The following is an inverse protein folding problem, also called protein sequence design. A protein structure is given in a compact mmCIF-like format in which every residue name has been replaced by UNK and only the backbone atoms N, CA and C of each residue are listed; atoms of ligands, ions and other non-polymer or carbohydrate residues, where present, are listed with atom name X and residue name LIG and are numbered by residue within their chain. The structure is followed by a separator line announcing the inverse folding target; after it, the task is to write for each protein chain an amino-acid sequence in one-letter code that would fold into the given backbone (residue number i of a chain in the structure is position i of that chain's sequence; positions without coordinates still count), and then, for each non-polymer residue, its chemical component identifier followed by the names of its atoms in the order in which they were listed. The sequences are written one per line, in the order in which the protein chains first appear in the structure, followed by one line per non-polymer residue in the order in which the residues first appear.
data_IF_222064188017
#
_entry.id   IF_222064188017
#
_cell.length_a   1.000
_cell.length_b   1.000
_cell.length_c   1.000
_cell.angle_alpha   90.00
_cell.angle_beta   90.00
_cell.angle_gamma   90.00
#
_symmetry.space_group_name_H-M   'P 1'
#
loop_
_entity.id
_entity.type
_entity.pdbx_description
1 polymer ?
#
# COMPACT_ATOMS: atom_id res chain seq x y z
N UNK A 1 5.47 -8.12 26.14
CA UNK A 1 3.85 -8.00 25.66
C UNK A 1 3.63 -7.59 23.83
N UNK A 2 3.81 -8.89 23.10
CA UNK A 2 3.70 -8.91 22.01
C UNK A 2 2.17 -8.20 21.43
N UNK A 3 2.14 -7.42 20.55
CA UNK A 3 1.16 -7.13 20.12
C UNK A 3 0.17 -7.77 19.53
N UNK A 4 -1.00 -8.30 19.60
CA UNK A 4 -1.75 -9.22 19.42
C UNK A 4 -2.10 -9.16 17.90
N UNK A 5 -0.93 -10.27 16.90
CA UNK A 5 -0.98 -10.70 15.59
C UNK A 5 -2.55 -11.67 16.01
N UNK A 6 -3.59 -11.14 14.91
CA UNK A 6 -4.62 -12.36 14.55
C UNK A 6 -3.78 -13.22 14.04
N UNK A 7 -3.64 -14.21 13.70
CA UNK A 7 -3.02 -15.71 13.39
C UNK A 7 -3.48 -16.07 11.27
N UNK A 8 -4.61 -15.12 11.26
CA UNK A 8 -5.02 -14.53 9.72
C UNK A 8 -3.70 -14.14 9.72
N UNK A 9 -3.15 -12.72 9.71
CA UNK A 9 -2.52 -11.87 9.16
C UNK A 9 -1.14 -12.20 9.13
N UNK A 10 -0.66 -13.13 9.73
CA UNK A 10 0.82 -13.59 10.03
C UNK A 10 0.83 -14.75 8.91
N UNK A 11 0.05 -15.32 8.38
CA UNK A 11 -0.26 -16.36 7.33
C UNK A 11 -0.03 -15.77 6.02
N UNK A 12 -1.14 -14.27 5.84
CA UNK A 12 -0.85 -13.89 4.25
C UNK A 12 0.51 -13.07 4.28
N UNK A 13 0.76 -12.42 5.36
CA UNK A 13 2.00 -12.07 5.49
C UNK A 13 3.10 -13.26 5.01
N UNK A 14 3.20 -14.42 5.49
CA UNK A 14 4.57 -15.62 4.96
C UNK A 14 4.12 -15.32 3.68
N UNK A 15 2.46 -15.62 3.08
CA UNK A 15 2.50 -15.80 1.41
C UNK A 15 2.79 -15.05 0.69
N UNK A 16 2.44 -13.87 1.09
CA UNK A 16 2.98 -12.27 0.61
C UNK A 16 4.77 -12.18 0.43
N UNK A 17 5.47 -12.69 1.61
CA UNK A 17 7.09 -12.63 1.49
C UNK A 17 7.42 -13.55 0.71
N UNK A 18 6.85 -14.72 0.19
CA UNK A 18 7.36 -15.69 -0.40
C UNK A 18 7.85 -15.42 -1.94
N UNK A 19 6.51 -15.17 -2.37
CA UNK A 19 6.61 -14.77 -4.60
C UNK A 19 7.95 -13.69 -4.46
N UNK A 20 7.69 -12.07 -3.83
CA UNK A 20 8.25 -11.05 -4.25
C UNK A 20 10.23 -11.77 -3.94
N UNK A 21 10.31 -12.80 -3.04
CA UNK A 21 11.94 -13.63 -2.35
C UNK A 21 12.26 -13.98 -3.93
N UNK A 22 11.10 -14.98 -4.49
CA UNK A 22 11.39 -15.69 -5.75
C UNK A 22 11.53 -14.70 -6.65
N UNK A 23 10.97 -13.89 -6.94
CA UNK A 23 11.41 -12.26 -7.63
C UNK A 23 12.91 -12.09 -7.40
N UNK A 24 12.98 -11.54 -5.92
CA UNK A 24 14.43 -11.15 -6.09
C UNK A 24 15.29 -12.10 -6.48
N UNK A 25 15.62 -13.65 -6.06
CA UNK A 25 16.32 -13.95 -6.59
C UNK A 25 16.50 -14.19 -7.98
N UNK A 26 15.25 -13.91 -8.65
CA UNK A 26 15.44 -13.97 -10.13
C UNK A 26 16.05 -12.62 -11.14
N UNK A 27 15.81 -11.95 -10.20
CA UNK A 27 16.35 -10.46 -11.11
C UNK A 27 17.16 -9.72 -10.12
N UNK A 28 18.24 -9.99 -9.30
CA UNK A 28 19.32 -9.03 -8.80
C UNK A 28 19.03 -7.74 -8.18
N UNK A 29 17.63 -7.75 -7.32
CA UNK A 29 16.68 -6.71 -6.99
C UNK A 29 16.80 -6.87 -5.69
N UNK A 30 17.01 -6.21 -4.47
CA UNK A 30 16.99 -5.89 -3.36
C UNK A 30 15.77 -5.51 -2.38
N UNK A 31 15.01 -6.55 -2.22
CA UNK A 31 13.85 -6.21 -1.71
C UNK A 31 13.87 -5.94 -0.22
N UNK A 32 13.22 -4.90 0.80
CA UNK A 32 12.97 -4.82 1.84
C UNK A 32 11.72 -4.71 2.10
N UNK A 33 11.35 -5.77 2.77
CA UNK A 33 9.84 -5.58 3.18
C UNK A 33 9.54 -5.13 4.95
N UNK A 34 8.39 -4.32 4.45
CA UNK A 34 8.19 -3.70 5.60
C UNK A 34 6.46 -3.97 6.37
N UNK A 35 6.76 -4.29 7.35
CA UNK A 35 5.18 -4.81 8.15
C UNK A 35 4.69 -3.69 8.80
N UNK A 36 4.14 -2.74 8.47
CA UNK A 36 3.71 -2.19 9.41
C UNK A 36 2.37 -2.19 10.37
N UNK A 37 2.64 -2.58 12.04
CA UNK A 37 1.58 -2.98 13.16
C UNK A 37 1.34 -1.63 13.11
N UNK A 38 -0.19 -1.23 13.52
CA UNK A 38 -1.30 -0.21 14.42
C UNK A 38 -1.09 -0.87 15.70
N UNK A 39 -0.62 0.17 16.35
CA UNK A 39 -0.95 -0.39 17.96
C UNK A 39 -2.09 0.68 18.16
N UNK A 40 -2.54 0.01 19.57
CA UNK A 40 -3.86 -0.24 20.47
C UNK A 40 -5.35 -0.73 18.91
N UNK A 41 -6.71 -0.17 19.69
CA UNK A 41 -8.05 -0.45 19.45
C UNK A 41 -8.64 0.80 19.00
N UNK A 42 -8.19 1.01 17.31
CA UNK A 42 -8.43 2.07 16.96
C UNK A 42 -8.70 2.29 15.28
N UNK A 43 -9.79 2.89 14.61
CA UNK A 43 -9.92 2.32 13.22
C UNK A 43 -8.67 2.17 12.37
N UNK A 44 -8.30 1.33 11.94
CA UNK A 44 -7.31 1.06 10.41
C UNK A 44 -7.25 1.96 9.62
N UNK A 45 -6.19 2.44 9.38
CA UNK A 45 -5.52 3.67 8.10
C UNK A 45 -4.78 3.43 7.32
N UNK A 46 -4.81 2.43 6.06
CA UNK A 46 -4.19 1.89 5.13
C UNK A 46 -2.96 2.86 4.28
N UNK A 47 -3.34 3.81 3.96
CA UNK A 47 -2.71 5.08 3.74
C UNK A 47 -1.77 5.62 4.04
N UNK A 48 -2.45 5.44 5.45
CA UNK A 48 -1.03 6.85 6.34
C UNK A 48 0.05 5.42 6.54
N UNK A 49 -0.60 3.99 7.07
CA UNK A 49 0.49 3.24 7.28
C UNK A 49 1.35 3.21 5.88
N UNK A 50 0.87 3.22 5.01
CA UNK A 50 1.75 3.46 3.56
C UNK A 50 2.68 4.67 3.25
N UNK A 51 2.48 5.53 4.30
CA UNK A 51 3.15 6.83 4.03
C UNK A 51 3.94 6.73 5.24
N UNK A 52 4.00 6.44 5.94
CA UNK A 52 5.09 5.93 7.63
C UNK A 52 5.60 5.32 6.89
N UNK A 53 5.41 3.84 6.16
CA UNK A 53 6.68 3.14 5.34
C UNK A 53 7.27 3.66 4.41
N UNK A 54 6.82 4.17 3.44
CA UNK A 54 7.76 5.74 2.87
C UNK A 54 8.71 6.43 3.32
N UNK A 55 8.12 6.72 4.70
CA UNK A 55 9.28 7.44 5.68
C UNK A 55 10.25 6.71 6.42
N UNK A 56 9.62 5.89 6.84
CA UNK A 56 10.60 4.43 7.75
C UNK A 56 11.54 4.20 6.53
N UNK A 57 11.26 3.52 5.52
CA UNK A 57 12.23 2.72 4.84
C UNK A 57 13.21 3.80 4.21
N UNK A 58 12.80 4.61 4.21
CA UNK A 58 14.13 5.91 3.77
C UNK A 58 15.29 6.41 4.83
N UNK A 59 14.92 5.84 6.11
CA UNK A 59 16.18 6.25 7.11
C UNK A 59 17.08 4.95 7.38
N UNK A 60 16.14 3.65 6.54
CA UNK A 60 17.42 2.53 6.44
C UNK A 60 17.99 2.51 5.35
N UNK A 61 18.04 2.90 4.28
CA UNK A 61 18.20 3.27 2.81
C UNK A 61 17.88 4.24 1.94
N UNK A 62 18.34 4.74 1.29
CA UNK A 62 18.06 5.53 0.41
C UNK A 62 17.29 4.97 -1.18
N UNK A 63 16.66 4.23 -0.78
CA UNK A 63 14.96 3.78 -2.04
C UNK A 63 14.91 4.71 -3.13
N UNK A 64 15.11 4.12 -4.13
CA UNK A 64 14.56 4.83 -5.34
C UNK A 64 13.12 4.60 -5.94
N UNK A 65 12.86 2.88 -5.58
CA UNK A 65 11.32 2.65 -5.90
C UNK A 65 10.48 2.18 -4.99
N UNK A 66 8.87 2.33 -4.47
CA UNK A 66 8.30 2.15 -3.09
C UNK A 66 6.96 1.04 -4.19
N UNK A 67 6.98 0.23 -4.00
CA UNK A 67 6.36 -1.22 -3.97
C UNK A 67 4.78 -0.99 -2.80
N UNK A 68 3.93 -0.49 -3.16
CA UNK A 68 2.69 -0.84 -2.32
C UNK A 68 1.84 -1.60 -2.25
N UNK A 69 1.27 -2.91 -1.20
CA UNK A 69 1.34 -3.63 -1.52
C UNK A 69 0.51 -4.64 -0.62
N UNK A 70 -0.78 -4.89 -0.94
CA UNK A 70 -1.47 -5.51 -0.35
C UNK A 70 -1.21 -7.24 -0.16
N UNK A 71 -1.31 -7.28 1.49
CA UNK A 71 -0.76 -8.38 2.06
C UNK A 71 -1.22 -9.46 1.60
N UNK A 72 -2.35 -9.53 1.13
CA UNK A 72 -3.67 -10.96 0.74
C UNK A 72 -3.45 -11.31 -0.83
N UNK A 73 -2.97 -10.23 -1.30
CA UNK A 73 -2.77 -10.12 -3.04
C UNK A 73 -1.46 -10.88 -3.57
N UNK A 74 -1.79 -12.25 -3.97
CA UNK A 74 -0.45 -12.92 -4.35
C UNK A 74 -0.60 -12.82 -5.94
N UNK A 75 0.44 -12.65 -6.62
CA UNK A 75 0.37 -12.25 -7.95
C UNK A 75 0.82 -14.32 -8.72
N UNK A 76 0.50 -13.74 -9.66
CA UNK A 76 -0.13 -15.58 -10.76
C UNK A 76 1.24 -15.84 -11.16
N UNK A 77 2.07 -14.49 -11.94
CA UNK A 77 2.99 -14.79 -12.77
C UNK A 77 3.90 -13.77 -12.74
N UNK A 78 5.37 -14.55 -12.39
CA UNK A 78 6.76 -14.22 -12.03
C UNK A 78 6.92 -12.62 -13.17
N UNK A 79 6.24 -12.79 -14.21
CA UNK A 79 7.27 -11.47 -15.40
C UNK A 79 6.43 -10.51 -15.09
N UNK A 80 5.87 -10.46 -13.96
CA UNK A 80 5.04 -8.91 -13.47
C UNK A 80 6.03 -8.50 -12.33
N UNK A 81 6.60 -8.21 -13.32
CA UNK A 81 8.10 -7.46 -12.62
C UNK A 81 7.61 -5.89 -11.13
N UNK A 82 8.16 -6.20 -10.20
CA UNK A 82 8.09 -5.42 -8.94
C UNK A 82 8.90 -4.21 -9.08
N UNK A 83 9.01 -3.33 -10.15
CA UNK A 83 10.13 -2.41 -10.52
C UNK A 83 9.32 -1.48 -10.69
N UNK A 84 9.28 0.05 -10.42
CA UNK A 84 9.12 1.52 -11.29
C UNK A 84 9.86 1.58 -11.91
N UNK A 85 8.88 2.62 -12.81
CA UNK A 85 9.11 3.00 -14.19
C UNK A 85 9.24 4.70 -14.14
N UNK A 86 9.65 5.31 -15.87
CA UNK A 86 9.23 6.71 -15.59
C UNK A 86 7.77 7.01 -15.39
N UNK A 87 6.65 6.48 -15.02
CA UNK A 87 5.19 6.62 -14.84
C UNK A 87 4.62 5.44 -13.65
N UNK A 88 4.04 5.63 -12.86
CA UNK A 88 3.27 5.03 -11.84
C UNK A 88 2.70 3.98 -12.38
N UNK A 89 2.82 2.42 -11.87
CA UNK A 89 2.59 1.70 -12.17
C UNK A 89 1.62 0.86 -11.36
N UNK A 90 0.35 0.08 -12.12
CA UNK A 90 -0.83 -0.59 -11.07
C UNK A 90 -0.20 -1.84 -11.67
N UNK A 91 0.35 -2.96 -10.74
CA UNK A 91 0.69 -4.20 -10.87
C UNK A 91 -0.56 -5.08 -11.32
N UNK A 92 -1.93 -4.25 -10.59
CA UNK A 92 -3.20 -5.58 -10.07
C UNK A 92 -4.13 -5.19 -11.59
N UNK A 93 -3.94 -5.79 -12.81
CA UNK A 93 -5.19 -5.70 -13.43
C UNK A 93 -5.98 -6.49 -13.36
N UNK A 94 -6.16 -7.96 -12.47
CA UNK A 94 -7.14 -8.34 -12.34
C UNK A 94 -7.31 -9.36 -10.91
N UNK A 95 -8.01 -9.58 -9.97
CA UNK A 95 -8.46 -11.20 -9.38
C UNK A 95 -9.15 -11.98 -9.46
N UNK A 96 -8.76 -13.61 -9.06
CA UNK A 96 -9.17 -14.46 -8.91
C UNK A 96 -11.08 -14.01 -8.89
N UNK A 97 -11.24 -13.17 -7.74
CA UNK A 97 -12.61 -12.85 -7.24
C UNK A 97 -13.64 -11.89 -8.58
N UNK A 98 -12.86 -11.08 -9.23
CA UNK A 98 -13.02 -10.80 -9.88
C UNK A 98 -12.90 -11.12 -11.56
N UNK A 99 -13.10 -12.16 -11.84
CA UNK A 99 -12.86 -12.98 -13.31
C UNK A 99 -11.73 -12.71 -13.71
N UNK A 100 -10.93 -11.68 -13.01
CA UNK A 100 -9.29 -11.33 -13.79
C UNK A 100 -9.35 -10.35 -15.17
N UNK A 101 -10.69 -9.27 -14.50
CA UNK A 101 -10.85 -8.22 -15.08
C UNK A 101 -10.30 -7.28 -13.87
N UNK A 102 -10.40 -6.36 -14.77
CA UNK A 102 -10.28 -4.44 -13.55
C UNK A 102 -11.29 -3.99 -13.32
N UNK A 103 -11.10 -3.58 -11.78
CA UNK A 103 -12.46 -4.02 -10.61
C UNK A 103 -13.81 -2.64 -11.81
N UNK A 104 -12.62 -1.40 -11.63
CA UNK A 104 -13.35 -0.42 -13.08
C UNK A 104 -11.88 0.57 -13.56
N UNK A 105 -12.48 1.28 -14.53
CA UNK A 105 -11.57 2.05 -15.28
C UNK A 105 -10.52 2.93 -14.25
N UNK A 106 -10.98 3.48 -12.99
CA UNK A 106 -10.24 4.47 -12.55
C UNK A 106 -9.54 3.74 -11.57
N UNK A 107 -9.87 2.21 -11.51
CA UNK A 107 -9.03 1.36 -10.21
C UNK A 107 -7.22 0.92 -10.41
N UNK A 108 -6.90 1.88 -9.07
CA UNK A 108 -5.51 1.82 -8.47
C UNK A 108 -5.30 1.11 -6.93
N UNK A 109 -5.41 0.53 -6.96
CA UNK A 109 -5.87 -0.27 -5.63
C UNK A 109 -5.08 -1.51 -5.63
N UNK A 110 -4.85 -1.98 -4.28
CA UNK A 110 -4.08 -3.54 -4.14
C UNK A 110 -2.40 -3.67 -4.22
N UNK A 111 -2.09 -3.45 -5.47
CA UNK A 111 -0.38 -3.32 -5.67
C UNK A 111 -0.04 -2.52 -6.83
N UNK A 112 0.67 -1.43 -6.49
CA UNK A 112 0.88 -0.19 -6.95
C UNK A 112 2.19 -0.09 -7.06
N UNK A 113 3.39 1.04 -7.51
CA UNK A 113 4.76 1.15 -7.80
C UNK A 113 5.00 2.66 -8.14
N UNK A 114 5.71 3.16 -7.69
CA UNK A 114 6.00 4.39 -7.80
C UNK A 114 7.10 4.38 -7.02
N UNK A 115 8.13 5.46 -8.00
CA UNK A 115 9.25 6.07 -7.49
C UNK A 115 9.44 7.06 -6.44
N UNK A 116 10.71 6.86 -6.01
CA UNK A 116 10.77 8.05 -4.84
C UNK A 116 10.09 9.87 -5.40
N UNK A 117 10.77 10.11 -6.29
CA UNK A 117 10.48 11.05 -6.85
C UNK A 117 8.55 11.41 -7.32
N UNK A 118 8.43 10.21 -8.02
CA UNK A 118 6.41 10.02 -8.42
C UNK A 118 5.77 9.90 -7.30
N UNK A 119 6.13 9.85 -6.24
CA UNK A 119 5.51 9.23 -4.72
C UNK A 119 5.54 11.09 -3.73
N UNK A 120 6.92 11.25 -3.70
CA UNK A 120 7.25 12.67 -3.15
C UNK A 120 6.26 13.53 -4.14
N UNK A 121 5.99 13.61 -5.18
CA UNK A 121 5.71 14.32 -5.95
C UNK A 121 4.06 15.23 -6.06
N UNK A 122 3.45 13.97 -5.78
CA UNK A 122 2.04 13.61 -5.06
C UNK A 122 1.29 13.96 -3.23
N UNK A 123 2.85 14.02 -3.00
CA UNK A 123 2.83 14.25 -1.40
C UNK A 123 1.89 12.70 -0.70
N UNK A 124 2.83 11.80 -1.40
CA UNK A 124 1.74 10.64 -0.83
C UNK A 124 0.33 10.07 -1.17
N UNK A 125 0.08 9.36 0.01
CA UNK A 125 -1.24 9.20 0.31
C UNK A 125 -2.14 9.91 1.23
N UNK A 126 -3.33 10.45 1.05
CA UNK A 126 -3.90 10.84 2.29
C UNK A 126 -3.70 10.05 3.85
N UNK A 127 -3.73 10.88 4.62
CA UNK A 127 -3.82 10.64 5.78
C UNK A 127 -5.39 10.16 6.92
N UNK A 128 -6.16 10.92 5.96
CA UNK A 128 -7.60 11.19 6.61
C UNK A 128 -8.23 9.72 6.06
N UNK A 129 -8.46 9.15 5.57
CA UNK A 129 -8.85 7.48 5.43
C UNK A 129 -9.09 6.48 6.33
N UNK A 130 -9.72 7.16 7.61
CA UNK A 130 -9.94 6.34 8.69
C UNK A 130 -10.72 5.22 8.39
N UNK A 131 -10.64 3.78 8.29
CA UNK A 131 -11.20 2.40 7.42
C UNK A 131 -11.29 2.18 6.07
N UNK A 132 -12.42 1.79 5.69
CA UNK A 132 -12.19 1.27 4.54
C UNK A 132 -12.77 2.05 3.69
N UNK A 133 -11.60 2.25 2.45
CA UNK A 133 -12.06 2.91 1.20
C UNK A 133 -12.22 4.25 0.77
N UNK A 134 -11.51 4.76 -0.76
CA UNK A 134 -11.61 5.29 -1.15
C UNK A 134 -9.99 6.12 -1.16
N UNK A 135 -9.70 5.60 -0.22
CA UNK A 135 -7.69 6.08 -0.50
C UNK A 135 -6.62 5.68 -1.47
N UNK A 136 -7.18 4.84 -2.27
CA UNK A 136 -6.72 4.44 -3.82
C UNK A 136 -6.52 5.46 -4.64
N UNK A 137 -8.19 5.19 -4.66
CA UNK A 137 -8.72 6.48 -5.87
C UNK A 137 -8.33 8.26 -5.63
N UNK A 138 -8.28 8.39 -4.16
CA UNK A 138 -7.60 9.45 -4.03
C UNK A 138 -6.37 9.82 -4.60
N UNK A 139 -5.15 8.66 -4.06
CA UNK A 139 -4.02 8.44 -4.77
C UNK A 139 -3.94 8.62 -6.50
N UNK A 140 -4.75 7.82 -6.87
CA UNK A 140 -5.23 8.24 -8.60
C UNK A 140 -5.47 9.69 -8.98
N UNK A 141 -6.29 10.19 -8.26
CA UNK A 141 -6.47 11.53 -8.40
C UNK A 141 -5.09 12.73 -8.65
N UNK A 142 -4.54 12.13 -7.10
CA UNK A 142 -3.15 12.93 -6.97
C UNK A 142 -2.37 12.48 -8.02
N UNK A 143 -1.81 11.61 -8.83
CA UNK A 143 -1.22 11.26 -9.85
C UNK A 143 -1.63 11.77 -11.03
N UNK A 144 -2.80 11.85 -11.57
CA UNK A 144 -3.65 12.74 -12.48
C UNK A 144 -3.44 14.31 -12.43
N UNK A 145 -3.67 15.02 -11.54
CA UNK A 145 -3.19 16.37 -10.87
C UNK A 145 -1.82 16.76 -11.72
N UNK A 146 -0.80 15.86 -11.23
CA UNK A 146 0.70 15.72 -11.54
C UNK A 146 1.13 15.54 -12.88
N UNK A 147 0.08 15.32 -13.60
CA UNK A 147 0.19 14.95 -15.30
C UNK A 147 0.69 13.83 -15.32
N UNK A 148 0.79 12.90 -14.42
CA UNK A 148 1.66 11.71 -14.54
C UNK A 148 0.45 10.62 -15.07
N UNK A 149 0.68 9.33 -16.03
CA UNK A 149 -0.32 8.95 -16.70
C UNK A 149 0.12 6.96 -15.61
N UNK A 150 -1.12 6.43 -15.83
CA UNK A 150 -1.19 4.85 -14.72
C UNK A 150 -0.87 3.97 -16.37
N UNK A 151 0.36 3.56 -15.96
CA UNK A 151 0.76 2.17 -16.50
C UNK A 151 -0.05 1.04 -16.09
N UNK A 152 -0.33 -0.27 -16.64
CA UNK A 152 -0.60 -1.17 -16.39
C UNK A 152 0.12 -2.61 -17.23
N UNK A 153 0.05 -3.56 -16.89
CA UNK A 153 1.35 -4.88 -17.47
C UNK A 153 -0.15 -5.40 -17.96
N UNK A 154 0.24 -6.21 -19.58
CA UNK A 154 -0.83 -6.87 -19.64
C UNK A 154 -1.68 -7.39 -19.00
N UNK A 155 -2.59 -7.92 -18.94
CA UNK A 155 -3.94 -8.55 -18.38
C UNK A 155 -3.77 -10.03 -18.09
N UNK A 156 -3.26 -10.71 -18.93
CA UNK A 156 -2.37 -12.15 -18.44
C UNK A 156 -1.19 -12.32 -17.83
N UNK A 157 -0.35 -10.83 -17.74
CA UNK A 157 0.92 -10.96 -16.89
C UNK A 157 0.12 -10.53 -15.56
N UNK A 158 -1.11 -9.52 -15.29
CA UNK A 158 -1.05 -8.89 -13.91
C UNK A 158 -2.35 -9.52 -13.26
N UNK A 159 -2.03 -10.46 -13.05
CA UNK A 159 -3.24 -11.80 -12.44
C UNK A 159 -3.03 -12.11 -10.82
N UNK A 160 -3.81 -11.61 -10.03
CA UNK A 160 -3.78 -12.19 -8.67
C UNK A 160 -4.49 -12.59 -8.04
N UNK A 161 -4.29 -13.46 -7.27
CA UNK A 161 -4.99 -14.40 -6.17
C UNK A 161 -4.91 -13.56 -5.07
N UNK A 162 -6.18 -13.37 -4.56
CA UNK A 162 -6.67 -13.08 -3.44
C UNK A 162 -6.94 -13.82 -2.31
N UNK A 163 -5.73 -13.46 -1.23
CA UNK A 163 -6.26 -15.09 -0.27
C UNK A 163 -7.46 -15.09 0.44
N UNK A 164 -8.53 -15.40 0.35
CA UNK A 164 -9.31 -15.42 1.01
C UNK A 164 -9.59 -14.74 2.80
N UNK A 165 -10.03 -13.80 3.32
CA UNK A 165 -10.09 -13.21 4.62
C UNK A 165 -11.66 -12.60 5.27
N UNK A 166 -11.94 -12.98 6.12
CA UNK A 166 -13.27 -12.09 6.29
C UNK A 166 -12.64 -10.67 6.88
N UNK A 167 -13.60 -9.84 6.52
CA UNK A 167 -13.40 -8.49 6.45
C UNK A 167 -13.24 -8.59 8.06
N UNK A 168 -11.94 -7.60 8.51
CA UNK A 168 -11.28 -7.75 9.74
C UNK A 168 -11.61 -6.60 10.77
N UNK A 169 -12.15 -6.71 11.45
CA UNK A 169 -12.31 -5.65 12.73
C UNK A 169 -11.60 -4.83 12.75
N UNK A 170 -12.04 -3.16 12.57
CA UNK A 170 -11.44 -1.87 12.52
C UNK A 170 -11.13 -1.31 11.26
N UNK A 171 -11.62 -2.14 10.23
CA UNK A 171 -11.65 -1.88 8.52
C UNK A 171 -13.17 -1.22 8.55
N UNK A 172 -14.06 -1.06 9.15
CA UNK A 172 -15.72 -0.34 8.76
C UNK A 172 -15.81 0.32 7.81
N UNK A 173 -16.42 0.51 6.95
CA UNK A 173 -16.92 1.24 5.36
C UNK A 173 -16.25 2.82 6.57
N UNK A 174 -15.86 3.70 5.96
CA UNK A 174 -15.34 4.83 5.89
C UNK A 174 -16.54 5.49 5.70
N UNK A 175 -17.36 6.05 5.78
CA UNK A 175 -18.90 6.72 6.14
C UNK A 175 -18.43 8.24 5.12
N UNK A 176 -16.99 8.98 5.51
CA UNK A 176 -17.08 9.98 4.81
C UNK A 176 -16.23 9.86 3.36
N UNK A 177 -15.74 8.55 2.87
CA UNK A 177 -14.92 8.42 1.81
C UNK A 177 -15.48 9.18 0.68
N UNK A 178 -16.54 9.39 0.21
CA UNK A 178 -16.81 9.87 -0.80
C UNK A 178 -16.87 11.56 -0.83
N UNK A 179 -17.11 12.06 0.49
CA UNK A 179 -16.78 13.20 0.85
C UNK A 179 -15.49 13.55 0.82
N UNK A 180 -14.21 13.07 1.25
CA UNK A 180 -12.87 13.43 1.52
C UNK A 180 -12.23 13.02 -0.33
N UNK A 181 -13.34 11.94 -1.43
CA UNK A 181 -12.50 11.78 -2.81
C UNK A 181 -13.05 13.10 -2.84
N UNK A 182 -14.06 13.67 -3.07
CA UNK A 182 -14.58 15.13 -3.56
C UNK A 182 -13.97 16.41 -3.19
N UNK A 183 -12.88 16.34 -2.22
CA UNK A 183 -11.97 17.70 -2.03
C UNK A 183 -10.57 17.49 -2.09
N UNK A 184 -10.34 16.05 -2.75
CA UNK A 184 -8.48 15.50 -3.16
C UNK A 184 -7.77 16.79 -3.71
N UNK A 185 -8.58 17.35 -4.90
CA UNK A 185 -7.83 18.15 -5.53
C UNK A 185 -7.80 19.73 -4.72
N UNK A 186 -8.50 20.08 -3.97
CA UNK A 186 -8.32 20.95 -2.83
C UNK A 186 -7.20 21.00 -1.58
N UNK A 187 -7.16 19.02 -1.06
CA UNK A 187 -6.95 19.09 0.07
C UNK A 187 -5.55 18.37 0.03
N UNK A 188 -4.97 17.71 -1.20
CA UNK A 188 -3.61 16.68 -1.23
C UNK A 188 -1.97 17.59 -1.08
N UNK A 189 -2.59 18.85 -0.80
CA UNK A 189 -1.15 19.96 -1.33
C UNK A 189 -0.92 19.82 0.78
N UNK A 190 -1.67 19.62 1.54
CA UNK A 190 -2.14 19.89 2.72
C UNK A 190 -2.24 18.94 3.51
N UNK A 191 -2.64 17.42 3.17
CA UNK A 191 -2.80 16.52 3.67
C UNK A 191 -1.92 15.12 2.94
N UNK A 192 -0.87 15.02 3.24
CA UNK A 192 -0.28 13.68 2.85
C UNK A 192 1.18 13.69 3.77
N UNK A 193 2.62 12.85 2.92
CA UNK A 193 3.61 13.21 3.58
C UNK A 193 4.00 14.18 4.36
N UNK A 194 3.55 15.45 4.17
CA UNK A 194 4.19 16.75 4.53
C UNK A 194 3.64 16.74 5.71
N UNK A 195 2.21 16.01 6.96
CA UNK A 195 1.38 16.03 7.32
C UNK A 195 1.05 14.49 7.87
N UNK A 196 2.33 13.82 7.82
CA UNK A 196 1.77 12.36 8.07
C UNK A 196 2.56 12.39 9.67
N UNK A 197 1.61 12.41 10.28
CA UNK A 197 2.47 12.74 11.91
C UNK A 197 1.73 11.01 12.72
N UNK A 198 3.00 10.20 13.05
CA UNK A 198 3.33 9.14 13.91
C UNK A 198 4.08 9.33 14.92
N UNK A 199 4.07 8.20 15.76
CA UNK A 199 5.32 7.64 16.73
C UNK A 199 5.86 6.47 16.34
N UNK A 200 6.99 6.15 16.11
CA UNK A 200 7.43 4.90 16.01
C UNK A 200 7.49 4.07 17.41
N UNK A 201 7.09 3.24 17.88
CA UNK A 201 7.22 2.39 18.92
C UNK A 201 8.14 1.41 19.01
N UNK A 202 8.27 0.12 18.04
CA UNK A 202 8.88 -0.86 17.77
C UNK A 202 9.76 -0.77 16.12
N UNK A 203 11.19 -1.40 16.10
CA UNK A 203 11.57 -1.86 14.99
C UNK A 203 12.30 -3.35 14.86
N UNK A 204 11.57 -4.28 14.61
CA UNK A 204 11.67 -5.50 14.72
C UNK A 204 12.28 -6.05 13.70
N UNK A 205 13.97 -5.78 13.36
CA UNK A 205 14.42 -7.33 11.90
C UNK A 205 14.32 -8.44 12.39
N UNK A 206 13.55 -9.19 11.32
CA UNK A 206 13.83 -10.26 10.51
C UNK A 206 14.28 -10.96 9.41
N UNK A 207 14.64 -12.16 9.72
CA UNK A 207 15.75 -12.62 8.18
C UNK A 207 14.97 -12.55 6.78
N UNK A 208 13.48 -11.96 7.25
CA UNK A 208 12.86 -12.17 5.73
C UNK A 208 12.14 -10.75 5.67
N UNK A 209 12.37 -9.64 6.24
CA UNK A 209 11.53 -8.46 6.72
C UNK A 209 11.67 -7.91 7.22
N UNK A 210 11.14 -6.51 7.41
CA UNK A 210 11.10 -5.58 8.75
C UNK A 210 10.13 -5.35 9.36
N UNK A 211 9.57 -5.75 10.75
CA UNK A 211 8.01 -5.35 11.30
C UNK A 211 8.50 -3.95 11.85
N UNK A 212 7.42 -2.84 11.31
CA UNK A 212 7.43 -1.14 12.41
C UNK A 212 6.35 -1.18 12.71
N UNK A 213 6.47 -1.16 14.60
CA UNK A 213 4.98 -1.32 14.87
C UNK A 213 5.03 0.54 15.19
N UNK A 214 3.76 1.10 14.83
CA UNK A 214 3.91 2.65 15.10
C UNK A 214 2.36 2.82 15.32
N UNK A 215 2.39 3.93 16.34
CA UNK A 215 0.73 4.50 16.85
C UNK A 215 0.88 6.15 15.63
N UNK A 216 -0.78 5.53 15.13
CA UNK A 216 -0.53 6.68 14.21
C UNK A 216 -1.72 7.74 14.82
N UNK A 217 -2.16 7.83 15.79
CA UNK A 217 -3.03 8.54 16.69
C UNK A 217 -4.72 8.24 16.12
N UNK A 218 -5.47 9.43 16.31
CA UNK A 218 -6.89 8.77 15.99
C UNK A 218 -7.35 9.78 15.30
N UNK A 219 -8.81 9.18 14.47
CA UNK A 219 -9.12 10.04 13.94
C UNK A 219 -9.71 11.41 13.96
N UNK A 220 -9.57 12.85 13.88
CA UNK A 220 -9.87 13.56 14.26
C UNK A 220 -11.31 13.46 14.67
N UNK A 221 -11.69 14.18 15.94
CA UNK A 221 -13.34 13.89 16.19
C UNK A 221 -14.19 15.42 15.09
#
# INVERSE_FOLDING_TARGET
CSPSHTPGEHRHLQQALNFPQCLACCNLCTFFFFSFLKAGDVTFNRAKLLNIGYLEALKDYNWDCFIFHDVDLVPENDHNLYVCDTQPKHLVVGRNVTGYRLRYKGYFGGVTALSRDQFFKVNGFSNAYWGWGGEDDDLRIRVELQKMKIVRPPADVARYTMVFHKRDSGNEVNRDRMRLLGRTPQSWRKDGLNSCSYKTLSVERMPLYVNVTVDIGKPLS
#
